data_IF_692918379446
#
_entry.id   IF_692918379446
#
_cell.length_a   1.000
_cell.length_b   1.000
_cell.length_c   1.000
_cell.angle_alpha   90.00
_cell.angle_beta   90.00
_cell.angle_gamma   90.00
#
_symmetry.space_group_name_H-M   'P 1'
#
loop_
_entity.id
_entity.type
_entity.pdbx_description
1 polymer ?
#
# COMPACT_ATOMS: atom_id res chain seq x y z
N UNK A 1 14.92 -22.73 18.84
CA UNK A 1 14.15 -22.07 16.96
C UNK A 1 13.39 -22.39 16.51
N UNK A 2 12.56 -21.38 16.79
CA UNK A 2 11.18 -21.70 16.14
C UNK A 2 11.65 -21.84 14.41
N UNK A 3 11.09 -22.95 13.47
CA UNK A 3 11.18 -23.29 12.22
C UNK A 3 10.17 -22.89 11.66
N UNK A 4 10.08 -22.40 9.97
CA UNK A 4 9.02 -21.55 9.31
C UNK A 4 9.58 -22.31 7.35
N UNK A 5 8.17 -22.41 7.07
CA UNK A 5 8.53 -22.79 5.50
C UNK A 5 8.48 -21.56 5.05
N UNK A 6 7.67 -20.52 4.96
CA UNK A 6 8.25 -19.35 4.35
C UNK A 6 8.40 -18.52 5.43
N UNK A 7 9.43 -17.34 5.18
CA UNK A 7 9.73 -16.15 6.04
C UNK A 7 9.38 -15.07 5.51
N UNK A 8 8.14 -14.07 5.71
CA UNK A 8 7.80 -12.93 4.77
C UNK A 8 8.03 -11.66 5.61
N UNK A 9 9.32 -10.82 5.20
CA UNK A 9 9.87 -9.60 5.47
C UNK A 9 8.95 -8.44 5.17
N UNK A 10 7.92 -7.79 6.13
CA UNK A 10 7.42 -6.75 5.67
C UNK A 10 5.73 -7.37 5.74
N UNK A 11 4.81 -6.71 6.71
CA UNK A 11 3.42 -6.93 6.60
C UNK A 11 3.05 -5.75 5.59
N UNK A 12 3.26 -5.42 4.56
CA UNK A 12 2.86 -4.72 3.82
C UNK A 12 1.75 -5.13 2.93
N UNK A 13 1.49 -4.36 1.80
CA UNK A 13 0.71 -4.76 0.84
C UNK A 13 1.05 -5.98 -0.27
N UNK A 14 1.61 -6.59 -0.44
CA UNK A 14 2.31 -7.61 -0.51
C UNK A 14 1.76 -9.27 0.30
N UNK A 15 2.97 -8.44 1.44
CA UNK A 15 3.70 -9.57 2.52
C UNK A 15 1.82 -9.71 2.97
N UNK A 16 0.93 -9.22 3.42
CA UNK A 16 -0.85 -9.56 3.31
C UNK A 16 -0.87 -10.40 2.65
N UNK A 17 -1.04 -10.34 1.25
CA UNK A 17 -1.48 -10.91 0.44
C UNK A 17 -0.35 -12.43 0.30
N UNK A 18 0.59 -12.38 0.35
CA UNK A 18 1.63 -13.66 0.36
C UNK A 18 1.29 -14.79 1.99
N UNK A 19 1.05 -13.90 2.64
CA UNK A 19 0.54 -14.61 4.39
C UNK A 19 -0.87 -15.27 3.79
N UNK A 20 -1.68 -14.29 3.65
CA UNK A 20 -2.87 -15.42 3.17
C UNK A 20 -2.96 -16.60 2.22
N UNK A 21 -2.23 -16.10 1.17
CA UNK A 21 -2.70 -17.28 0.18
C UNK A 21 -1.41 -18.56 0.68
N UNK A 22 -0.45 -18.47 0.76
CA UNK A 22 0.76 -19.38 1.28
C UNK A 22 -0.27 -20.14 2.93
N UNK A 23 -0.35 -19.61 3.50
CA UNK A 23 -1.30 -20.94 4.43
C UNK A 23 -2.58 -21.13 4.21
N UNK A 24 -3.07 -21.16 2.86
CA UNK A 24 -4.18 -21.48 2.62
C UNK A 24 -3.65 -23.30 2.36
N UNK A 25 -2.47 -23.48 2.40
CA UNK A 25 -2.15 -24.98 2.85
C UNK A 25 -1.93 -25.30 3.92
N UNK A 26 -2.32 -25.91 4.76
CA UNK A 26 -2.34 -26.13 6.13
C UNK A 26 -1.18 -26.68 6.32
N UNK A 27 -0.67 -27.29 5.58
CA UNK A 27 0.84 -28.47 6.12
C UNK A 27 2.03 -26.48 6.11
N UNK A 28 1.70 -25.51 5.13
CA UNK A 28 2.62 -24.78 5.05
C UNK A 28 2.81 -23.84 6.17
N UNK A 29 4.15 -23.63 7.47
CA UNK A 29 3.89 -22.89 8.25
C UNK A 29 4.62 -21.35 7.83
N UNK A 30 4.01 -20.31 7.90
CA UNK A 30 4.30 -19.05 7.32
C UNK A 30 4.15 -18.05 8.58
N UNK A 31 5.64 -17.12 8.62
CA UNK A 31 5.96 -16.31 9.53
C UNK A 31 5.78 -15.21 8.68
N UNK A 32 5.09 -14.11 9.33
CA UNK A 32 5.31 -12.75 8.90
C UNK A 32 5.38 -11.66 9.51
N UNK A 33 6.81 -10.79 9.61
CA UNK A 33 7.48 -10.03 10.29
C UNK A 33 7.10 -8.63 9.97
N UNK A 34 6.59 -7.36 10.68
CA UNK A 34 6.73 -6.43 10.45
C UNK A 34 7.08 -5.50 11.59
N UNK A 35 7.73 -4.31 11.15
CA UNK A 35 8.73 -3.54 11.74
C UNK A 35 7.48 -2.51 12.84
N UNK A 36 6.92 -2.31 12.02
CA UNK A 36 5.44 -1.57 12.56
C UNK A 36 4.29 -1.84 13.61
N UNK A 37 3.62 -1.72 14.35
CA UNK A 37 2.53 -2.09 15.39
C UNK A 37 1.46 -2.99 14.12
N UNK A 38 0.19 -3.47 14.98
CA UNK A 38 -1.34 -3.77 14.69
C UNK A 38 -1.53 -2.78 14.09
N UNK A 39 -2.65 -2.90 13.31
CA UNK A 39 -3.45 -1.70 12.59
C UNK A 39 -4.91 -1.25 13.74
N UNK A 40 -4.25 -1.25 14.79
CA UNK A 40 -5.66 -1.15 15.58
C UNK A 40 -6.35 0.08 15.69
N UNK A 41 -4.82 1.56 15.37
CA UNK A 41 -5.44 2.68 16.00
C UNK A 41 -6.61 2.84 14.50
N UNK A 42 -7.98 3.98 15.44
CA UNK A 42 -8.67 4.58 15.08
C UNK A 42 -8.59 5.29 13.16
N UNK A 43 -7.39 5.87 14.00
CA UNK A 43 -6.98 7.20 12.51
C UNK A 43 -7.05 6.39 10.94
N UNK A 44 -6.52 4.74 11.05
CA UNK A 44 -6.07 4.42 9.77
C UNK A 44 -7.53 3.66 9.14
N UNK A 45 -8.53 3.65 9.89
CA UNK A 45 -9.88 2.97 9.22
C UNK A 45 -10.71 4.06 8.97
N UNK A 46 -10.83 4.98 10.18
CA UNK A 46 -11.94 5.96 9.27
C UNK A 46 -11.17 6.85 8.51
N UNK A 47 -11.57 6.94 7.31
CA UNK A 47 -11.32 7.45 6.13
C UNK A 47 -10.67 9.40 6.31
N UNK A 48 -12.03 9.94 6.89
CA UNK A 48 -12.31 11.36 7.63
C UNK A 48 -10.49 11.47 8.10
N UNK A 49 -10.01 10.61 8.81
CA UNK A 49 -8.72 10.69 9.71
C UNK A 49 -7.28 10.74 9.21
N UNK A 50 -7.42 9.92 7.76
CA UNK A 50 -6.55 10.55 6.73
C UNK A 50 -5.21 11.43 7.17
N UNK A 51 -5.59 12.83 6.90
CA UNK A 51 -5.07 13.69 7.42
C UNK A 51 -4.16 13.84 8.26
N UNK A 52 -4.64 12.95 9.28
CA UNK A 52 -4.48 12.81 11.14
C UNK A 52 -3.07 11.46 11.26
N UNK A 53 -2.66 10.73 10.10
CA UNK A 53 -1.96 9.73 9.95
C UNK A 53 -0.47 10.42 10.22
N UNK A 54 -0.20 11.46 9.73
CA UNK A 54 1.10 12.19 9.40
C UNK A 54 1.33 12.53 10.88
N UNK A 55 2.48 12.09 12.01
CA UNK A 55 2.85 12.15 13.13
C UNK A 55 2.27 11.06 14.15
N UNK A 56 1.38 10.13 13.75
CA UNK A 56 1.02 9.12 14.39
C UNK A 56 2.20 8.21 14.39
N UNK A 57 3.17 7.94 14.13
CA UNK A 57 4.31 7.18 14.07
C UNK A 57 3.68 5.68 13.55
N UNK A 58 2.82 5.79 12.44
CA UNK A 58 2.67 4.92 11.53
C UNK A 58 3.06 4.96 10.50
N UNK A 59 4.05 5.83 9.96
CA UNK A 59 4.67 6.20 9.13
C UNK A 59 6.27 6.45 8.92
N UNK A 60 7.14 6.17 8.06
CA UNK A 60 8.28 5.74 7.71
C UNK A 60 8.09 7.33 6.98
N UNK A 61 8.97 8.83 7.36
CA UNK A 61 9.28 9.59 6.76
C UNK A 61 10.03 9.85 6.36
N UNK A 62 10.22 8.99 4.49
CA UNK A 62 11.06 9.61 3.97
C UNK A 62 11.55 10.83 3.16
N UNK A 63 13.04 11.12 2.65
CA UNK A 63 13.18 12.19 1.62
C UNK A 63 13.63 11.47 0.81
N UNK A 64 13.73 11.73 -0.41
CA UNK A 64 14.60 11.79 -1.43
C UNK A 64 16.23 12.24 -1.56
N UNK A 65 17.53 11.90 -1.96
CA UNK A 65 18.29 12.73 -2.31
C UNK A 65 17.95 14.08 -3.04
N UNK A 66 18.67 15.38 -2.79
CA UNK A 66 18.52 16.53 -4.03
C UNK A 66 18.40 16.31 -5.34
N UNK A 67 17.51 16.29 -5.43
CA UNK A 67 17.12 15.86 -7.32
C UNK A 67 17.52 16.97 -7.93
N UNK A 68 18.17 16.94 -9.17
CA UNK A 68 18.75 17.91 -10.50
C UNK A 68 17.41 18.69 -10.89
N UNK A 69 16.64 18.29 -11.07
CA UNK A 69 15.86 18.98 -11.86
C UNK A 69 14.55 19.75 -11.02
N UNK A 70 14.59 19.44 -9.91
CA UNK A 70 13.69 20.29 -8.86
C UNK A 70 14.09 22.09 -8.69
N UNK A 71 15.15 22.78 -9.92
CA UNK A 71 15.71 24.02 -9.93
C UNK A 71 14.70 24.91 -9.63
N UNK A 72 13.36 24.91 -10.46
CA UNK A 72 12.85 26.07 -10.92
C UNK A 72 11.51 25.82 -10.06
N UNK A 73 11.35 25.34 -9.45
CA UNK A 73 10.09 25.24 -8.47
C UNK A 73 10.81 26.47 -7.22
N UNK A 74 10.13 27.67 -7.50
CA UNK A 74 10.21 29.15 -7.15
C UNK A 74 9.40 28.40 -5.58
N UNK A 75 9.43 28.19 -4.92
CA UNK A 75 8.47 28.10 -3.72
C UNK A 75 8.85 29.73 -3.50
N UNK A 76 7.70 30.20 -3.28
CA UNK A 76 7.15 31.74 -2.48
C UNK A 76 7.67 31.66 -1.45
N UNK A 77 8.55 32.93 -0.98
CA UNK A 77 9.04 33.24 0.32
C UNK A 77 7.96 32.97 0.79
N UNK A 78 8.20 32.26 2.27
CA UNK A 78 7.04 32.41 3.12
C UNK A 78 7.61 31.91 4.76
N UNK A 79 6.96 32.21 5.37
CA UNK A 79 7.08 31.90 7.16
C UNK A 79 7.85 30.00 6.81
N UNK A 80 9.42 29.90 7.67
CA UNK A 80 9.83 28.75 7.84
C UNK A 80 9.03 27.64 8.64
N UNK A 81 7.95 28.00 8.93
CA UNK A 81 6.89 26.99 9.32
C UNK A 81 5.36 27.54 9.23
N UNK A 82 4.40 26.98 9.19
CA UNK A 82 3.46 26.81 8.62
C UNK A 82 2.53 25.85 9.78
N UNK A 83 1.11 26.61 10.33
CA UNK A 83 0.38 25.41 11.25
C UNK A 83 -0.71 25.23 10.40
N UNK A 84 -1.18 24.03 10.53
CA UNK A 84 -2.93 23.46 10.06
C UNK A 84 -3.88 24.09 10.78
N UNK A 85 -4.80 24.19 11.05
CA UNK A 85 -6.18 24.31 11.50
C UNK A 85 -6.27 23.58 12.88
N UNK A 86 -5.42 22.38 12.77
CA UNK A 86 -5.51 21.58 13.66
C UNK A 86 -4.10 21.85 14.80
N UNK A 87 -2.92 22.71 14.62
CA UNK A 87 -2.06 23.33 15.20
C UNK A 87 -1.43 22.31 14.94
N UNK A 88 -0.94 21.76 14.41
CA UNK A 88 0.49 21.10 13.63
C UNK A 88 1.36 22.18 12.95
N UNK A 89 2.35 21.97 13.30
CA UNK A 89 3.49 22.85 12.52
C UNK A 89 4.24 21.83 11.62
N UNK A 90 4.10 22.15 10.27
CA UNK A 90 5.11 21.86 9.33
C UNK A 90 6.20 22.78 9.41
N UNK A 91 7.46 22.44 9.40
CA UNK A 91 8.66 22.95 8.94
C UNK A 91 8.58 23.33 7.03
N UNK A 92 9.26 24.31 6.95
CA UNK A 92 8.97 25.13 5.07
C UNK A 92 10.49 24.39 4.56
N UNK A 93 10.92 23.94 3.64
CA UNK A 93 12.43 23.93 3.63
C UNK A 93 12.90 25.14 3.05
N UNK A 94 13.68 25.66 3.29
CA UNK A 94 14.64 26.95 3.81
C UNK A 94 16.00 27.16 2.87
N UNK A 95 16.67 25.88 2.73
CA UNK A 95 17.50 25.85 1.90
C UNK A 95 17.10 25.46 0.62
N UNK A 96 18.17 25.66 -0.24
CA UNK A 96 18.09 25.15 -1.75
C UNK A 96 18.25 23.79 -1.85
N UNK A 97 18.88 22.58 -1.15
CA UNK A 97 19.06 21.42 -1.19
C UNK A 97 17.85 20.82 -0.54
N UNK A 98 17.05 21.54 0.30
CA UNK A 98 15.74 21.19 0.87
C UNK A 98 14.81 21.36 0.12
N UNK A 99 14.95 21.87 -0.44
CA UNK A 99 13.85 22.17 -1.31
C UNK A 99 14.04 21.66 -2.75
N UNK A 100 14.51 20.82 -2.66
CA UNK A 100 15.17 20.11 -3.91
C UNK A 100 14.26 18.23 -3.48
N UNK A 101 14.15 17.84 -2.30
CA UNK A 101 14.12 16.85 -1.75
C UNK A 101 12.22 16.78 -1.64
N UNK A 102 12.24 15.14 -2.03
CA UNK A 102 10.72 15.09 -2.56
C UNK A 102 10.39 13.84 -1.31
N UNK A 103 9.45 14.72 -0.61
CA UNK A 103 8.82 13.98 0.77
C UNK A 103 8.18 12.00 -0.01
N UNK A 104 8.87 11.06 0.37
CA UNK A 104 8.67 9.83 0.70
C UNK A 104 7.43 8.83 1.48
N UNK A 105 6.75 8.99 2.25
CA UNK A 105 6.31 8.86 2.99
C UNK A 105 6.05 7.12 2.92
N UNK A 106 5.92 6.08 3.75
CA UNK A 106 6.00 5.15 3.91
C UNK A 106 4.97 4.54 4.85
N UNK A 107 4.20 3.27 4.92
CA UNK A 107 3.35 3.02 6.22
C UNK A 107 4.51 1.97 6.66
N UNK A 108 4.19 2.29 7.95
CA UNK A 108 5.41 1.22 9.09
C UNK A 108 4.06 0.86 10.48
N UNK A 109 3.21 0.28 9.29
CA UNK A 109 2.51 -0.96 10.67
C UNK A 109 1.93 -1.82 9.72
N UNK A 110 1.17 -2.76 10.41
CA UNK A 110 0.17 -3.83 9.50
C UNK A 110 -0.72 -3.27 8.56
N UNK A 111 -0.32 -3.46 7.40
CA UNK A 111 -1.22 -3.68 5.61
C UNK A 111 -0.05 -2.60 4.66
N UNK A 112 1.00 -1.85 5.69
CA UNK A 112 1.75 -1.36 5.51
C UNK A 112 1.24 0.15 4.41
N UNK A 113 1.67 0.36 3.45
CA UNK A 113 1.02 1.55 2.79
C UNK A 113 -0.07 2.24 2.38
N UNK A 114 -1.06 0.53 2.27
CA UNK A 114 -2.36 0.37 2.13
C UNK A 114 -3.14 0.67 3.19
N UNK A 115 -2.17 0.66 4.55
CA UNK A 115 -2.99 1.41 5.82
C UNK A 115 -3.31 2.94 5.97
N UNK A 116 -2.09 3.83 5.20
CA UNK A 116 -2.22 5.36 5.44
C UNK A 116 -2.03 5.97 4.11
N UNK A 117 -2.56 4.90 3.11
CA UNK A 117 -2.78 5.88 1.87
C UNK A 117 -4.19 6.51 1.31
N UNK A 118 -4.23 7.35 0.66
CA UNK A 118 -5.21 8.09 0.47
C UNK A 118 -6.81 6.93 -0.10
N UNK A 119 -5.91 5.83 -0.23
CA UNK A 119 -7.59 4.95 -0.97
C UNK A 119 -7.70 5.01 -2.30
N UNK A 120 -7.54 5.59 -2.61
CA UNK A 120 -7.91 5.70 -4.53
C UNK A 120 -7.65 4.73 -5.01
N UNK A 121 -8.25 3.54 -5.97
CA UNK A 121 -8.56 2.59 -6.62
C UNK A 121 -8.20 2.99 -7.82
N UNK A 122 -6.97 2.86 -8.63
CA UNK A 122 -6.52 3.13 -9.72
C UNK A 122 -5.65 2.11 -9.88
N UNK A 123 -5.58 1.48 -11.25
CA UNK A 123 -4.82 0.30 -11.56
C UNK A 123 -3.38 1.24 -12.71
N UNK A 124 -2.35 0.80 -12.88
CA UNK A 124 -1.78 1.17 -13.93
C UNK A 124 -2.24 1.11 -15.28
N UNK A 125 -1.83 1.93 -16.26
CA UNK A 125 -2.06 2.14 -17.49
C UNK A 125 -1.58 0.42 -18.42
N UNK A 126 -2.73 0.07 -19.00
CA UNK A 126 -2.63 -1.20 -20.12
C UNK A 126 -1.19 -0.90 -21.22
N UNK A 127 -0.75 0.11 -21.06
CA UNK A 127 0.57 -0.09 -21.61
C UNK A 127 1.65 0.11 -20.65
N UNK A 128 1.82 0.45 -19.69
CA UNK A 128 3.14 -0.07 -18.30
C UNK A 128 3.00 -1.27 -18.01
N UNK A 129 2.01 -2.21 -18.31
CA UNK A 129 2.19 -3.64 -18.23
C UNK A 129 2.74 -4.17 -19.52
N UNK A 130 1.98 -3.82 -20.39
CA UNK A 130 2.63 -4.42 -22.03
C UNK A 130 3.83 -4.27 -22.42
N UNK A 131 4.30 -3.01 -21.64
CA UNK A 131 5.91 -2.32 -21.85
C UNK A 131 6.97 -3.23 -20.90
N UNK A 132 6.47 -3.71 -19.73
CA UNK A 132 7.18 -4.72 -18.95
C UNK A 132 7.15 -6.07 -19.71
N UNK A 133 5.97 -6.49 -20.25
CA UNK A 133 6.39 -7.71 -20.94
C UNK A 133 7.06 -7.58 -21.95
N UNK A 134 6.97 -6.59 -23.32
CA UNK A 134 8.26 -6.14 -24.37
C UNK A 134 9.79 -6.18 -23.58
N UNK A 135 9.88 -5.46 -22.64
CA UNK A 135 11.24 -5.70 -21.75
C UNK A 135 12.11 -6.72 -21.45
N UNK A 136 11.16 -8.03 -21.33
CA UNK A 136 11.51 -9.09 -21.51
C UNK A 136 10.54 -9.81 -20.05
N UNK A 137 9.78 -9.57 -19.61
CA UNK A 137 9.09 -9.67 -18.24
C UNK A 137 8.06 -10.54 -18.77
N UNK A 138 8.31 -11.76 -18.81
CA UNK A 138 6.73 -12.51 -19.64
C UNK A 138 6.05 -13.07 -18.23
N UNK A 139 4.52 -12.81 -18.53
CA UNK A 139 3.96 -13.52 -17.81
C UNK A 139 3.21 -11.78 -17.40
N UNK A 140 3.93 -10.65 -17.44
CA UNK A 140 3.31 -8.95 -17.13
C UNK A 140 2.71 -8.42 -18.12
N UNK A 141 1.96 -8.73 -19.44
CA UNK A 141 1.14 -8.15 -20.09
C UNK A 141 0.01 -7.70 -19.03
N UNK A 142 -0.80 -6.71 -19.26
CA UNK A 142 -1.90 -6.36 -19.20
C UNK A 142 -2.64 -7.42 -18.79
N UNK A 143 -2.89 -8.26 -20.25
CA UNK A 143 -3.65 -9.62 -20.54
C UNK A 143 -3.65 -10.92 -19.30
N UNK A 144 -2.24 -10.32 -18.88
CA UNK A 144 -1.90 -11.81 -18.09
C UNK A 144 -1.98 -11.83 -16.62
N UNK A 145 -1.81 -10.22 -15.96
CA UNK A 145 -1.94 -9.39 -14.83
C UNK A 145 -3.75 -9.49 -14.71
N UNK A 146 -4.34 -8.93 -15.45
CA UNK A 146 -5.82 -8.58 -15.37
C UNK A 146 -6.33 -9.59 -14.26
N UNK A 147 -6.45 -10.90 -13.91
CA UNK A 147 -6.96 -11.99 -13.72
C UNK A 147 -6.36 -12.04 -12.33
N UNK A 148 -5.41 -11.79 -12.08
CA UNK A 148 -4.84 -11.01 -10.56
C UNK A 148 -5.70 -10.04 -10.21
N UNK A 149 -6.11 -8.89 -10.83
CA UNK A 149 -6.60 -7.92 -10.05
C UNK A 149 -8.18 -7.94 -10.70
N UNK A 150 -8.36 -8.52 -10.89
CA UNK A 150 -10.11 -9.89 -11.11
C UNK A 150 -9.65 -10.49 -9.54
N UNK A 151 -9.01 -11.19 -9.69
CA UNK A 151 -9.19 -12.28 -8.13
C UNK A 151 -8.89 -11.36 -7.15
N UNK A 152 -8.03 -10.06 -6.85
CA UNK A 152 -8.22 -9.38 -5.60
C UNK A 152 -9.10 -8.26 -5.59
N UNK A 153 -10.11 -8.22 -6.41
CA UNK A 153 -10.98 -6.83 -5.98
C UNK A 153 -12.12 -7.98 -5.99
N UNK A 154 -13.03 -7.02 -5.29
CA UNK A 154 -14.93 -7.32 -4.62
C UNK A 154 -15.16 -5.58 -5.49
N UNK A 155 -15.30 -5.62 -6.43
CA UNK A 155 -16.07 -4.23 -6.94
C UNK A 155 -17.32 -4.54 -6.86
N UNK A 156 -18.13 -2.90 -6.35
CA UNK A 156 -19.07 -3.04 -5.65
C UNK A 156 -20.18 -2.29 -6.56
N UNK A 157 -19.73 -1.57 -7.88
CA UNK A 157 -19.87 -0.43 -8.68
C UNK A 157 -20.45 -1.14 -9.77
N UNK A 158 -19.13 -1.85 -10.47
CA UNK A 158 -18.90 -2.78 -11.76
C UNK A 158 -18.87 -4.46 -11.90
N UNK A 159 -19.42 -4.75 -12.60
CA UNK A 159 -19.17 -6.73 -12.65
C UNK A 159 -19.03 -6.93 -13.96
N UNK A 160 -18.16 -6.26 -14.88
CA UNK A 160 -17.70 -6.34 -16.04
C UNK A 160 -16.62 -7.32 -16.25
N UNK A 161 -16.10 -7.56 -17.76
CA UNK A 161 -14.91 -8.01 -17.67
C UNK A 161 -13.62 -7.49 -17.51
N UNK A 162 -13.87 -6.48 -17.05
CA UNK A 162 -12.36 -5.84 -16.40
C UNK A 162 -12.61 -6.01 -14.98
N UNK A 163 -13.93 -6.04 -14.33
CA UNK A 163 -13.87 -5.82 -12.58
C UNK A 163 -13.78 -7.36 -12.10
N UNK A 164 -13.81 -7.65 -10.80
CA UNK A 164 -13.31 -8.33 -9.86
C UNK A 164 -14.70 -8.85 -8.71
N UNK A 165 -15.22 -9.64 -8.21
CA UNK A 165 -16.22 -10.13 -7.76
C UNK A 165 -15.74 -11.22 -6.66
N UNK A 166 -16.10 -10.53 -5.37
CA UNK A 166 -16.00 -11.69 -4.59
C UNK A 166 -14.45 -11.70 -4.24
N UNK A 167 -13.39 -10.97 -4.51
CA UNK A 167 -12.00 -10.67 -4.42
C UNK A 167 -11.99 -10.52 -2.53
N UNK A 168 -10.81 -10.38 -1.69
CA UNK A 168 -10.54 -9.94 -0.38
C UNK A 168 -10.82 -8.42 -0.74
N UNK A 169 -10.17 -7.64 -1.27
CA UNK A 169 -9.77 -5.85 -1.25
C UNK A 169 -11.42 -5.54 -2.20
N UNK A 170 -12.43 -4.94 -1.05
CA UNK A 170 -13.31 -4.13 -1.56
C UNK A 170 -13.23 -2.71 -2.46
N UNK A 171 -13.51 -2.58 -2.78
CA UNK A 171 -13.89 -1.47 -4.16
C UNK A 171 -15.28 -1.01 -4.30
N UNK A 172 -15.07 0.52 -3.51
CA UNK A 172 -16.84 0.92 -3.86
C UNK A 172 -16.79 2.63 -4.10
N UNK A 173 -17.78 3.41 -4.52
CA UNK A 173 -17.70 4.68 -4.83
C UNK A 173 -17.46 5.38 -3.78
N UNK A 174 -17.24 6.67 -3.78
CA UNK A 174 -16.94 7.42 -2.32
C UNK A 174 -18.45 7.65 -1.93
N UNK A 175 -18.75 7.78 -0.64
CA UNK A 175 -20.38 8.01 -0.24
C UNK A 175 -20.26 9.52 -0.07
N UNK A 176 -18.84 10.18 0.36
CA UNK A 176 -19.08 11.75 0.70
C UNK A 176 -19.53 12.35 -1.08
N UNK A 177 -20.25 13.10 -0.70
CA UNK A 177 -21.09 13.77 -2.12
C UNK A 177 -20.65 15.22 -1.55
N UNK A 178 -19.55 15.75 -2.49
CA UNK A 178 -18.83 17.32 -1.95
C UNK A 178 -19.14 18.16 -3.50
N UNK A 179 -20.45 18.93 -3.27
CA UNK A 179 -20.45 19.90 -4.42
C UNK A 179 -19.53 20.27 -5.10
N UNK A 180 -18.52 21.02 -4.65
CA UNK A 180 -17.09 21.37 -5.52
C UNK A 180 -16.23 20.40 -6.29
N UNK A 181 -16.56 19.42 -5.95
CA UNK A 181 -15.88 17.65 -6.84
C UNK A 181 -17.06 18.17 -8.01
N UNK A 182 -18.52 18.01 -7.83
CA UNK A 182 -19.37 17.86 -8.80
C UNK A 182 -19.21 18.67 -9.85
N UNK A 183 -18.97 20.37 -9.21
CA UNK A 183 -17.98 21.66 -10.03
C UNK A 183 -17.25 20.99 -10.59
N UNK A 184 -16.28 20.69 -10.04
CA UNK A 184 -14.82 20.44 -10.80
C UNK A 184 -15.60 19.54 -12.09
N UNK A 185 -15.56 18.38 -12.08
CA UNK A 185 -16.08 17.46 -12.93
C UNK A 185 -17.07 17.51 -13.91
N UNK A 186 -17.58 18.81 -13.66
CA UNK A 186 -18.32 19.20 -14.87
C UNK A 186 -17.99 20.42 -15.49
N UNK A 187 -17.22 20.93 -14.94
CA UNK A 187 -16.01 21.76 -15.78
C UNK A 187 -15.19 21.07 -16.87
N UNK A 188 -14.58 19.87 -15.80
CA UNK A 188 -13.80 19.43 -16.78
C UNK A 188 -14.27 18.62 -17.76
N UNK A 189 -15.50 18.16 -17.21
CA UNK A 189 -16.10 17.01 -18.71
C UNK A 189 -16.61 18.42 -20.11
N UNK A 190 -16.12 19.41 -19.64
CA UNK A 190 -16.62 20.47 -21.35
C UNK A 190 -15.29 20.77 -22.24
N UNK A 191 -14.44 19.89 -21.67
CA UNK A 191 -12.56 19.95 -22.42
C UNK A 191 -11.85 19.06 -22.51
N UNK A 192 -12.62 17.67 -21.35
CA UNK A 192 -12.18 16.19 -21.74
C UNK A 192 -13.20 15.48 -21.70
N UNK A 193 -12.77 14.21 -21.93
CA UNK A 193 -13.59 13.13 -21.57
C UNK A 193 -14.36 12.88 -20.43
N UNK A 194 -15.88 13.20 -19.97
CA UNK A 194 -16.02 12.55 -18.65
C UNK A 194 -16.08 10.80 -18.51
N UNK A 195 -15.16 10.75 -17.44
CA UNK A 195 -14.83 9.15 -17.55
C UNK A 195 -15.29 8.46 -15.78
N UNK A 196 -15.90 7.47 -15.93
CA UNK A 196 -16.79 6.75 -14.66
C UNK A 196 -16.16 5.95 -14.42
N UNK A 197 -15.26 5.34 -15.27
CA UNK A 197 -14.34 4.24 -14.74
C UNK A 197 -12.78 4.61 -15.86
N UNK A 198 -12.40 4.69 -14.41
CA UNK A 198 -10.38 4.54 -14.61
C UNK A 198 -9.86 3.37 -14.45
N UNK A 199 -10.29 2.48 -14.42
CA UNK A 199 -10.18 0.89 -14.57
C UNK A 199 -10.71 0.04 -15.71
N UNK A 200 -11.55 1.06 -16.33
CA UNK A 200 -11.95 0.14 -17.71
C UNK A 200 -11.35 0.33 -18.86
N UNK A 201 -11.66 0.38 -20.28
CA UNK A 201 -11.15 0.27 -21.17
C UNK A 201 -10.08 1.75 -21.71
N UNK A 202 -10.54 2.26 -21.12
CA UNK A 202 -10.02 4.02 -21.86
C UNK A 202 -9.88 4.75 -19.55
N UNK A 203 -8.76 4.96 -19.41
CA UNK A 203 -8.22 5.74 -18.60
C UNK A 203 -7.98 7.32 -18.75
N UNK A 204 -8.13 7.96 -19.22
CA UNK A 204 -8.55 9.15 -20.12
C UNK A 204 -9.90 9.96 -19.62
N UNK A 205 -9.51 11.10 -18.80
CA UNK A 205 -10.87 11.93 -18.37
C UNK A 205 -10.63 12.32 -17.06
N UNK A 206 -11.62 12.92 -17.03
CA UNK A 206 -12.58 13.36 -15.85
C UNK A 206 -13.44 12.96 -14.88
N UNK A 207 -13.25 12.59 -13.64
CA UNK A 207 -14.45 11.57 -12.93
C UNK A 207 -13.74 12.02 -11.57
N UNK A 208 -14.63 10.70 -10.86
CA UNK A 208 -14.62 10.46 -9.56
C UNK A 208 -14.60 8.94 -9.03
N UNK A 209 -12.78 9.09 -8.59
CA UNK A 209 -12.42 7.91 -8.04
C UNK A 209 -13.49 6.83 -7.33
N UNK A 210 -12.75 5.41 -7.61
CA UNK A 210 -13.38 4.50 -7.07
C UNK A 210 -12.25 4.29 -5.64
N UNK A 211 -12.84 3.98 -4.08
CA UNK A 211 -11.91 3.73 -2.88
C UNK A 211 -11.74 2.11 -2.43
N UNK A 212 -10.56 1.83 -1.83
CA UNK A 212 -10.41 1.24 -1.00
C UNK A 212 -11.10 1.04 0.31
N UNK A 213 -12.25 1.12 0.07
CA UNK A 213 -13.32 1.08 0.90
C UNK A 213 -14.42 0.03 1.19
N UNK A 214 -14.94 -0.26 2.78
CA UNK A 214 -16.29 -1.50 2.64
C UNK A 214 -16.82 -0.80 3.87
N UNK A 215 -18.13 -0.55 3.83
CA UNK A 215 -19.26 -0.14 4.75
C UNK A 215 -18.41 1.32 5.60
N UNK A 216 -18.04 1.90 4.41
CA UNK A 216 -17.71 3.14 5.19
C UNK A 216 -16.00 3.66 5.73
N UNK A 217 -15.50 2.31 5.77
CA UNK A 217 -13.97 2.27 6.81
C UNK A 217 -13.18 1.30 5.27
N UNK A 218 -11.78 2.07 6.11
CA UNK A 218 -11.00 1.33 5.03
C UNK A 218 -10.70 0.35 4.57
N UNK A 219 -10.45 -0.27 3.97
CA UNK A 219 -10.08 -1.67 3.62
C UNK A 219 -8.60 -1.89 3.12
N UNK A 220 -7.51 -1.82 3.71
CA UNK A 220 -6.02 -1.67 3.92
C UNK A 220 -6.18 -3.51 3.67
N UNK A 221 -4.92 -3.68 2.99
CA UNK A 221 -4.32 -4.86 3.26
C UNK A 221 -4.34 -6.11 3.77
N UNK A 222 -4.32 -5.20 5.34
CA UNK A 222 -4.18 -5.92 6.67
C UNK A 222 -6.02 -6.33 6.67
N UNK A 223 -6.45 -5.48 6.55
CA UNK A 223 -8.32 -5.79 6.41
C UNK A 223 -8.76 -6.93 5.53
N UNK A 224 -8.57 -6.80 4.34
CA UNK A 224 -9.05 -7.64 3.49
C UNK A 224 -8.08 -9.47 3.71
N UNK A 225 -7.09 -9.20 3.99
CA UNK A 225 -5.91 -10.18 3.87
C UNK A 225 -5.29 -10.92 4.81
N UNK A 226 -4.99 -10.51 5.88
CA UNK A 226 -4.86 -10.55 7.34
C UNK A 226 -6.07 -10.96 8.12
N UNK A 227 -6.88 -9.87 8.21
CA UNK A 227 -7.61 -9.83 9.52
C UNK A 227 -8.77 -11.24 9.26
N UNK A 228 -9.05 -12.09 7.69
CA UNK A 228 -9.85 -13.34 7.88
C UNK A 228 -8.97 -14.27 8.26
N UNK A 229 -7.81 -14.34 8.58
CA UNK A 229 -6.92 -15.29 8.20
C UNK A 229 -5.97 -15.21 10.01
N UNK A 230 -6.38 -14.13 10.86
CA UNK A 230 -5.40 -14.15 11.76
C UNK A 230 -5.40 -15.27 12.94
N UNK A 231 -6.56 -16.27 12.74
CA UNK A 231 -6.71 -17.68 13.88
C UNK A 231 -6.01 -18.48 13.02
N UNK A 232 -5.44 -18.77 11.72
CA UNK A 232 -5.17 -20.00 11.40
C UNK A 232 -3.84 -20.34 12.46
N UNK A 233 -3.46 -21.59 12.28
CA UNK A 233 -2.89 -22.00 12.96
C UNK A 233 -1.41 -22.19 12.41
N UNK A 234 -1.52 -22.05 11.33
CA UNK A 234 0.11 -22.50 10.33
C UNK A 234 0.44 -20.79 9.74
N UNK A 235 -0.20 -19.92 10.63
CA UNK A 235 0.45 -18.45 10.88
C UNK A 235 1.00 -17.75 11.89
N UNK A 236 2.25 -17.37 11.79
CA UNK A 236 2.54 -16.73 13.03
C UNK A 236 3.18 -15.04 12.47
N UNK A 237 2.60 -14.42 13.12
CA UNK A 237 2.65 -13.06 13.09
C UNK A 237 3.47 -11.65 14.08
N UNK A 238 4.60 -11.69 13.49
CA UNK A 238 5.44 -10.60 14.74
C UNK A 238 5.88 -9.29 14.44
N UNK A 239 4.92 -8.82 14.93
CA UNK A 239 4.56 -7.02 14.70
C UNK A 239 5.50 -6.46 15.51
N UNK A 240 6.02 -5.15 16.00
CA UNK A 240 7.15 -4.28 16.21
C UNK A 240 8.53 -4.99 16.30
N UNK A 241 8.61 -5.52 15.16
CA UNK A 241 9.72 -6.48 15.13
C UNK A 241 10.60 -6.21 13.49
N UNK A 242 11.95 -5.81 13.98
CA UNK A 242 12.64 -4.67 12.66
C UNK A 242 13.22 -6.08 12.09
N UNK A 243 13.84 -6.89 10.91
CA UNK A 243 14.88 -7.56 10.33
C UNK A 243 15.80 -6.93 9.35
N UNK A 244 16.86 -7.53 11.07
CA UNK A 244 17.56 -6.84 10.71
C UNK A 244 18.66 -6.47 9.18
N UNK A 245 18.51 -8.64 9.17
CA UNK A 245 19.64 -9.11 8.33
C UNK A 245 18.94 -10.33 8.09
N UNK A 246 19.16 -10.89 6.25
CA UNK A 246 18.85 -12.05 5.93
C UNK A 246 19.91 -13.07 5.73
N UNK A 247 20.03 -13.81 6.63
CA UNK A 247 21.42 -14.99 7.09
C UNK A 247 21.34 -15.77 5.58
N UNK A 248 22.43 -16.06 4.98
CA UNK A 248 22.78 -16.92 3.87
C UNK A 248 23.43 -18.42 4.10
N UNK A 249 23.46 -19.17 3.69
CA UNK A 249 24.77 -20.03 3.51
C UNK A 249 24.47 -20.53 2.16
N UNK A 250 25.97 -20.17 1.80
CA UNK A 250 26.31 -20.02 0.56
C UNK A 250 25.41 -19.19 -0.57
N UNK A 251 24.06 -19.83 -1.83
CA UNK A 251 23.01 -18.74 -2.22
C UNK A 251 21.85 -19.42 -1.67
N UNK A 252 21.66 -19.89 -0.34
CA UNK A 252 20.31 -20.56 0.59
C UNK A 252 20.02 -19.39 1.24
N UNK A 253 18.73 -18.49 1.76
CA UNK A 253 18.49 -17.85 2.63
C UNK A 253 18.04 -19.11 4.00
N UNK A 254 18.80 -18.75 5.03
CA UNK A 254 18.93 -19.29 5.67
C UNK A 254 18.21 -19.30 7.22
N UNK A 255 18.13 -18.03 7.48
CA UNK A 255 17.68 -17.19 8.84
C UNK A 255 16.88 -15.61 8.49
N UNK A 256 16.47 -15.03 9.55
CA UNK A 256 16.21 -13.51 9.35
C UNK A 256 17.03 -13.53 10.90
N UNK A 257 17.78 -12.24 11.04
CA UNK A 257 18.30 -11.63 12.11
C UNK A 257 17.21 -10.55 12.71
N UNK A 258 16.55 -10.68 13.72
CA UNK A 258 15.10 -9.66 13.97
C UNK A 258 15.44 -9.32 15.28
N UNK A 259 15.27 -7.51 15.51
CA UNK A 259 14.95 -6.67 16.45
C UNK A 259 13.98 -6.58 16.86
N UNK A 260 13.36 -6.98 18.29
CA UNK A 260 11.65 -6.31 18.74
C UNK A 260 12.13 -5.66 19.87
N UNK A 261 11.34 -4.79 19.81
CA UNK A 261 11.38 -3.81 21.03
C UNK A 261 11.75 -4.24 22.72
N UNK A 262 11.62 -5.84 22.43
CA UNK A 262 11.98 -6.37 23.79
C UNK A 262 13.04 -7.54 23.92
N UNK A 263 13.54 -7.90 22.68
CA UNK A 263 14.72 -8.44 22.67
C UNK A 263 14.89 -9.08 20.88
N UNK A 264 16.65 -9.51 21.27
CA UNK A 264 16.83 -10.15 19.84
C UNK A 264 16.52 -11.73 19.52
N UNK A 265 15.80 -11.66 17.91
CA UNK A 265 15.13 -13.20 17.97
C UNK A 265 15.89 -13.46 16.90
N UNK A 266 16.38 -14.82 16.69
CA UNK A 266 16.69 -15.42 15.24
C UNK A 266 15.47 -16.44 14.62
N UNK A 267 15.05 -16.07 13.91
CA UNK A 267 14.48 -17.34 13.13
C UNK A 267 14.22 -17.64 11.81
N UNK A 268 14.41 -18.99 11.90
CA UNK A 268 14.66 -19.95 10.84
C UNK A 268 14.17 -20.63 9.76
N UNK A 269 14.54 -20.08 8.32
CA UNK A 269 12.82 -20.74 7.38
C UNK A 269 13.62 -22.29 7.27
N UNK A 270 12.63 -23.49 6.92
CA UNK A 270 12.94 -24.49 6.75
C UNK A 270 13.71 -24.92 5.75
N UNK A 271 14.32 -26.08 5.56
CA UNK A 271 14.79 -26.51 4.11
C UNK A 271 13.73 -27.33 3.31
N UNK A 272 13.48 -26.19 2.36
CA UNK A 272 12.77 -26.76 1.14
C UNK A 272 13.83 -27.23 0.47
N UNK A 273 14.44 -28.33 0.18
CA UNK A 273 14.85 -29.25 -1.49
C UNK A 273 13.75 -29.29 -2.01
N UNK A 274 14.66 -28.24 -3.28
CA UNK A 274 13.75 -28.41 -4.34
C UNK A 274 14.55 -29.41 -5.33
#
# INVERSE_FOLDING_TARGET
MTKFDYIIVGGGSAGCVLANRLTEDKATNVCLIETGPKDKNPLIHIPAMYAFLRGANLIYEYDTVPQKNFSDVTLAEGPAKISDTFGRTYSIPQSYEEKRKGYQPRGKVLGGSSSVNGMLYVRGHKWDYDHWAELGNEGWSFKEVLPYFKKSENNEVFSDDLHGQGGPLNVAAQRHDNPFTRFFVEAGSKVHKLNNDFNGDDQEGVGIYQVTQKNGLRCSSAVAYLNPIKDRENLTIFTDTTVEKIEFEKLRAKSVKCISTVSYTHLRAHETSL
#
